data_IF_036067517739
#
_entry.id   IF_036067517739
#
_cell.length_a   1.000
_cell.length_b   1.000
_cell.length_c   1.000
_cell.angle_alpha   90.00
_cell.angle_beta   90.00
_cell.angle_gamma   90.00
#
_symmetry.space_group_name_H-M   'P 1'
#
loop_
_entity.id
_entity.type
_entity.pdbx_description
1 polymer ?
#
# COMPACT_ATOMS: atom_id res chain seq x y z
N UNK A 1 16.96 24.48 5.73
CA UNK A 1 16.50 22.98 5.52
C UNK A 1 16.73 23.42 3.45
N UNK A 2 17.41 22.92 2.87
CA UNK A 2 17.72 23.15 1.57
C UNK A 2 16.37 22.61 0.84
N UNK A 3 15.96 22.97 -0.56
CA UNK A 3 14.82 22.72 -1.28
C UNK A 3 14.33 21.12 -1.21
N UNK A 4 15.92 20.74 -1.46
CA UNK A 4 15.80 18.88 -1.70
C UNK A 4 15.37 18.28 0.06
N UNK A 5 15.71 18.79 0.61
CA UNK A 5 15.10 18.62 1.92
C UNK A 5 13.76 18.49 2.20
N UNK A 6 13.26 19.92 1.91
CA UNK A 6 11.73 19.99 2.37
C UNK A 6 10.77 18.86 0.88
N UNK A 7 10.80 18.89 -0.08
CA UNK A 7 11.03 17.90 -0.64
C UNK A 7 11.04 16.31 -0.27
N UNK A 8 11.69 16.51 0.10
CA UNK A 8 12.09 14.94 0.65
C UNK A 8 11.22 14.37 2.07
N UNK A 9 11.09 15.39 2.82
CA UNK A 9 10.23 15.66 3.88
C UNK A 9 8.86 15.14 3.23
N UNK A 10 8.30 16.09 2.51
CA UNK A 10 7.39 15.76 2.22
C UNK A 10 6.38 14.17 1.21
N UNK A 11 7.56 14.10 0.50
CA UNK A 11 7.91 12.73 0.10
C UNK A 11 7.42 11.27 1.35
N UNK A 12 7.90 11.94 2.10
CA UNK A 12 8.20 10.75 3.78
C UNK A 12 6.77 11.03 4.37
N UNK A 13 6.07 12.47 4.50
CA UNK A 13 5.17 12.39 5.03
C UNK A 13 3.57 11.32 4.19
N UNK A 14 3.54 11.81 2.81
CA UNK A 14 2.78 11.66 2.22
C UNK A 14 2.89 9.60 1.82
N UNK A 15 4.07 9.15 1.56
CA UNK A 15 4.56 7.72 1.97
C UNK A 15 3.88 7.53 3.26
N UNK A 16 4.41 7.66 4.43
CA UNK A 16 3.82 7.35 5.34
C UNK A 16 2.48 7.52 5.67
N UNK A 17 1.75 8.25 5.04
CA UNK A 17 0.09 8.25 5.15
C UNK A 17 -0.33 7.32 4.04
N UNK A 18 -0.28 7.15 2.84
CA UNK A 18 -0.23 6.42 1.68
C UNK A 18 -0.40 4.68 2.61
N UNK A 19 0.98 4.38 3.13
CA UNK A 19 1.62 3.13 3.90
C UNK A 19 0.21 2.88 4.95
N UNK A 20 -0.11 3.42 5.51
CA UNK A 20 -0.81 3.32 6.66
C UNK A 20 -2.22 3.40 6.39
N UNK A 21 -2.68 4.11 5.03
CA UNK A 21 -4.54 4.28 4.86
C UNK A 21 -4.73 3.18 3.99
N UNK A 22 -3.65 2.40 3.06
CA UNK A 22 -3.65 1.56 2.33
C UNK A 22 -3.78 0.13 2.78
N UNK A 23 -2.28 0.45 4.06
CA UNK A 23 -1.91 -0.86 4.82
C UNK A 23 -2.99 -1.58 5.56
N UNK A 24 -3.57 -0.33 6.11
CA UNK A 24 -4.99 -0.78 6.97
C UNK A 24 -5.95 -1.39 5.98
N UNK A 25 -6.11 -0.89 4.93
CA UNK A 25 -7.18 -1.19 3.87
C UNK A 25 -7.09 -2.52 3.73
N UNK A 26 -5.74 -3.28 3.19
CA UNK A 26 -5.79 -4.11 2.98
C UNK A 26 -5.84 -5.32 4.17
N UNK A 27 -4.93 -4.79 5.10
CA UNK A 27 -5.63 -5.34 6.79
C UNK A 27 -6.72 -5.83 6.68
N UNK A 28 -7.93 -5.09 7.04
CA UNK A 28 -9.26 -4.91 6.89
C UNK A 28 -10.21 -5.64 5.36
N UNK A 29 -9.82 -5.56 4.36
CA UNK A 29 -10.10 -6.53 3.35
C UNK A 29 -9.71 -7.66 3.58
N UNK A 30 -8.43 -8.17 3.94
CA UNK A 30 -8.52 -9.52 4.12
C UNK A 30 -8.95 -10.45 5.99
N UNK A 31 -9.04 -9.21 6.56
CA UNK A 31 -9.65 -10.04 7.42
C UNK A 31 -11.44 -10.18 7.20
N UNK A 32 -12.05 -9.00 6.27
CA UNK A 32 -12.72 -9.23 6.29
C UNK A 32 -13.71 -10.30 5.47
N UNK A 33 -12.55 -10.35 4.83
CA UNK A 33 -12.94 -11.90 3.63
C UNK A 33 -12.81 -13.62 4.81
N UNK A 34 -12.25 -13.09 5.99
CA UNK A 34 -11.96 -14.45 6.49
C UNK A 34 -13.38 -14.90 8.04
N UNK A 35 -13.91 -13.60 8.29
CA UNK A 35 -14.53 -13.83 8.87
C UNK A 35 -16.48 -13.88 8.20
N UNK A 36 -16.36 -14.18 6.82
CA UNK A 36 -17.49 -14.43 5.72
C UNK A 36 -17.10 -16.13 5.70
N UNK A 37 -18.32 -17.01 6.15
CA UNK A 37 -18.17 -18.63 5.86
C UNK A 37 -17.88 -18.40 4.27
N UNK A 38 -17.85 -17.89 3.48
CA UNK A 38 -17.34 -18.39 1.98
C UNK A 38 -15.89 -17.64 1.79
N UNK A 39 -14.87 -18.49 2.82
CA UNK A 39 -13.79 -18.81 2.71
C UNK A 39 -13.10 -19.39 0.73
N UNK A 40 -14.04 -20.00 0.40
CA UNK A 40 -14.05 -20.99 -0.60
C UNK A 40 -14.03 -20.10 -2.18
N UNK A 41 -14.68 -18.71 -2.00
CA UNK A 41 -15.04 -17.87 -2.80
C UNK A 41 -13.74 -16.81 -2.88
N UNK A 42 -13.79 -15.93 -2.03
CA UNK A 42 -12.58 -15.11 -1.55
C UNK A 42 -11.39 -15.79 -1.78
N UNK A 43 -10.93 -16.56 -1.57
CA UNK A 43 -9.51 -17.50 -1.78
C UNK A 43 -9.46 -17.94 -3.40
N UNK A 44 -10.46 -17.63 -4.18
CA UNK A 44 -9.81 -18.30 -5.94
C UNK A 44 -8.95 -17.95 -5.65
N UNK A 45 -8.55 -18.99 -6.45
CA UNK A 45 -6.90 -18.28 -7.66
C UNK A 45 -7.27 -17.10 -8.15
N UNK A 46 -6.73 -16.09 -8.79
CA UNK A 46 -7.41 -15.26 -9.80
C UNK A 46 -6.88 -16.14 -10.85
N UNK A 47 -7.98 -15.74 -11.58
CA UNK A 47 -7.65 -16.37 -12.75
C UNK A 47 -7.66 -15.67 -14.22
N UNK A 48 -7.16 -14.07 -13.54
CA UNK A 48 -6.58 -13.05 -14.66
C UNK A 48 -5.72 -12.54 -13.43
N UNK A 49 -4.77 -11.68 -14.73
CA UNK A 49 -3.81 -10.93 -14.18
C UNK A 49 -4.37 -9.74 -13.72
N UNK A 50 -5.79 -9.15 -14.35
CA UNK A 50 -6.57 -8.31 -14.02
C UNK A 50 -6.91 -8.28 -12.33
N UNK A 51 -7.52 -9.35 -12.16
CA UNK A 51 -8.23 -9.63 -10.72
C UNK A 51 -7.30 -9.99 -9.87
N UNK A 52 -5.68 -10.81 -10.09
CA UNK A 52 -4.98 -10.73 -9.13
C UNK A 52 -4.66 -8.82 -8.71
N UNK A 53 -4.41 -8.17 -9.76
CA UNK A 53 -4.00 -6.62 -9.34
C UNK A 53 -5.10 -6.26 -8.40
N UNK A 54 -6.79 -6.39 -9.17
CA UNK A 54 -7.38 -5.36 -8.36
C UNK A 54 -7.80 -6.40 -6.63
N UNK A 55 -7.41 -7.35 -6.33
CA UNK A 55 -7.42 -7.52 -5.03
C UNK A 55 -6.15 -7.42 -4.66
N UNK A 56 -4.88 -6.71 -4.70
CA UNK A 56 -4.04 -6.88 -4.23
C UNK A 56 -3.53 -5.13 -4.34
N UNK A 57 -4.27 -4.34 -4.93
CA UNK A 57 -4.54 -3.03 -5.15
C UNK A 57 -3.75 -2.49 -3.40
N UNK A 58 -4.76 -2.34 -2.98
CA UNK A 58 -4.36 -1.83 -1.85
C UNK A 58 -2.80 -2.26 -1.30
N UNK A 59 -2.00 -3.31 -1.28
CA UNK A 59 -0.80 -3.70 -1.18
C UNK A 59 0.55 -3.18 -2.42
N UNK A 60 -0.12 -3.17 -3.49
CA UNK A 60 0.76 -2.38 -4.43
C UNK A 60 0.96 -0.31 -4.37
N UNK A 61 -0.23 -0.49 -3.78
CA UNK A 61 -0.63 1.10 -3.23
C UNK A 61 0.82 1.19 -1.96
N UNK A 62 0.46 0.47 -0.95
CA UNK A 62 1.51 0.81 0.22
C UNK A 62 2.51 0.50 -0.20
N UNK A 63 3.09 -0.41 -0.93
CA UNK A 63 4.65 -0.70 -1.56
C UNK A 63 5.36 0.52 -1.97
N UNK A 64 4.55 1.13 -3.24
CA UNK A 64 4.40 2.46 -3.48
C UNK A 64 5.18 3.85 -2.58
N UNK A 65 3.99 4.08 -1.86
CA UNK A 65 3.69 4.94 -0.15
C UNK A 65 5.53 4.24 0.04
N UNK A 66 5.73 2.93 0.28
CA UNK A 66 7.32 2.64 1.08
C UNK A 66 8.36 3.08 0.30
N UNK A 67 7.90 3.17 -1.38
CA UNK A 67 9.32 3.47 -2.54
C UNK A 67 9.32 5.21 -2.08
N UNK A 68 8.23 6.05 -2.16
CA UNK A 68 8.33 6.96 -1.95
C UNK A 68 8.98 8.06 -0.64
N UNK A 69 8.65 7.38 0.24
CA UNK A 69 8.90 7.07 1.68
C UNK A 69 10.73 6.86 1.73
N UNK A 70 11.11 6.04 1.35
CA UNK A 70 12.40 5.64 1.29
C UNK A 70 12.82 6.83 0.45
N UNK A 71 12.49 7.00 -0.60
CA UNK A 71 13.40 8.12 -2.04
C UNK A 71 13.51 9.65 -1.06
N UNK A 72 12.00 9.73 -0.76
CA UNK A 72 12.33 11.09 0.27
C UNK A 72 13.63 11.44 1.62
N UNK A 73 13.75 9.84 2.25
CA UNK A 73 14.46 9.59 2.95
C UNK A 73 16.24 10.13 2.41
N UNK A 74 16.06 9.43 1.30
CA UNK A 74 17.52 9.73 0.39
C UNK A 74 17.65 11.04 -0.08
N UNK A 75 16.81 11.60 -0.17
CA UNK A 75 16.73 13.43 -0.79
C UNK A 75 16.91 13.95 0.75
N UNK A 76 16.92 13.59 2.10
CA UNK A 76 17.39 14.22 3.11
C UNK A 76 19.05 14.37 3.16
N UNK A 77 19.62 13.14 2.54
CA UNK A 77 20.89 13.03 2.88
C UNK A 77 22.24 13.51 1.68
#
# INVERSE_FOLDING_TARGET
>A
MEQNQIIGLLLIVIGLLIIIGFGYWAYYAKNKAKNNSNFKTGNQESQTIWEFTKKNFPIFVAIFGFIMAFTGLMMMF
#
